data_IF_173544601832
#
_entry.id   IF_173544601832
#
_cell.length_a   1.000
_cell.length_b   1.000
_cell.length_c   1.000
_cell.angle_alpha   90.00
_cell.angle_beta   90.00
_cell.angle_gamma   90.00
#
_symmetry.space_group_name_H-M   'P 1'
#
loop_
_entity.id
_entity.type
_entity.pdbx_description
1 polymer ?
#
# COMPACT_ATOMS: atom_id res chain seq x y z
N UNK A 1 -13.53 -4.66 8.34
CA UNK A 1 -12.22 -5.43 9.10
C UNK A 1 -11.47 -6.21 7.92
N UNK A 2 -10.10 -5.41 8.03
CA UNK A 2 -9.06 -5.40 7.03
C UNK A 2 -8.64 -7.27 7.32
N UNK A 3 -8.32 -7.85 8.63
CA UNK A 3 -7.88 -8.76 8.55
C UNK A 3 -8.78 -10.07 9.06
N UNK A 4 -9.79 -10.12 9.35
CA UNK A 4 -10.86 -10.70 9.70
C UNK A 4 -11.01 -10.32 11.61
N UNK A 5 -11.60 -11.13 12.45
CA UNK A 5 -11.88 -11.25 13.65
C UNK A 5 -11.63 -12.60 14.14
N UNK A 6 -11.58 -12.74 15.43
CA UNK A 6 -11.98 -13.89 16.38
C UNK A 6 -10.90 -15.28 16.17
N UNK A 7 -11.48 -16.23 16.69
CA UNK A 7 -10.22 -17.87 16.38
C UNK A 7 -10.04 -17.82 15.18
N UNK A 8 -10.21 -16.96 14.09
CA UNK A 8 -9.49 -17.62 12.82
C UNK A 8 -9.12 -16.12 12.04
N UNK A 9 -8.99 -15.20 13.15
CA UNK A 9 -8.33 -13.88 12.18
C UNK A 9 -7.00 -14.64 11.43
N UNK A 10 -6.99 -13.06 10.65
CA UNK A 10 -5.07 -13.47 9.79
C UNK A 10 -4.10 -13.65 11.07
N UNK A 11 -3.81 -14.69 10.86
CA UNK A 11 -2.53 -14.75 12.30
C UNK A 11 -1.29 -13.90 12.10
N UNK A 12 -0.83 -13.48 10.85
CA UNK A 12 -0.37 -11.99 10.63
C UNK A 12 -0.86 -10.85 11.13
N UNK A 13 -1.99 -10.63 11.52
CA UNK A 13 -2.52 -9.26 11.05
C UNK A 13 -1.64 -8.15 12.02
N UNK A 14 -0.65 -8.36 13.75
CA UNK A 14 -0.35 -7.62 13.80
C UNK A 14 1.09 -6.98 13.42
N UNK A 15 1.39 -7.98 12.72
CA UNK A 15 2.81 -7.76 11.77
C UNK A 15 2.23 -7.46 10.93
N UNK A 16 1.64 -7.21 9.89
CA UNK A 16 1.34 -6.58 9.04
C UNK A 16 0.60 -4.99 9.09
N UNK A 17 0.32 -4.90 10.20
CA UNK A 17 -0.02 -3.63 10.65
C UNK A 17 1.36 -2.37 10.96
N UNK A 18 2.37 -3.39 11.61
CA UNK A 18 3.58 -3.15 12.11
C UNK A 18 4.59 -2.90 10.82
N UNK A 19 4.85 -3.66 9.71
CA UNK A 19 5.17 -3.74 8.78
C UNK A 19 4.63 -2.34 8.18
N UNK A 20 3.36 -2.05 7.95
CA UNK A 20 2.90 -1.00 6.70
C UNK A 20 3.30 0.22 7.43
N UNK A 21 2.73 0.41 8.61
CA UNK A 21 2.75 1.80 9.24
C UNK A 21 4.49 1.69 9.71
N UNK A 22 5.29 0.75 9.76
CA UNK A 22 6.87 1.79 9.96
C UNK A 22 7.62 1.73 8.84
N UNK A 23 6.99 1.04 7.41
CA UNK A 23 7.17 1.04 6.14
C UNK A 23 6.64 2.85 5.75
N UNK A 24 5.76 3.10 5.62
CA UNK A 24 4.84 4.58 5.31
C UNK A 24 5.32 5.18 6.13
N UNK A 25 6.05 5.24 7.14
CA UNK A 25 6.32 6.02 8.01
C UNK A 25 7.75 7.05 7.79
N UNK A 26 8.86 5.27 7.09
CA UNK A 26 9.69 5.97 6.93
C UNK A 26 9.77 6.60 5.16
N UNK A 27 8.93 6.02 4.61
CA UNK A 27 8.80 6.36 3.06
C UNK A 27 8.41 7.83 3.13
N UNK A 28 6.93 8.33 3.59
CA UNK A 28 6.68 9.88 3.66
C UNK A 28 7.50 10.77 4.42
N UNK A 29 8.31 10.21 5.17
CA UNK A 29 9.08 11.53 6.24
C UNK A 29 10.45 11.70 5.63
N UNK A 30 10.91 10.52 4.32
CA UNK A 30 12.45 11.05 3.99
C UNK A 30 11.74 11.57 2.16
N UNK A 31 10.72 11.19 1.83
CA UNK A 31 10.33 11.37 0.51
C UNK A 31 8.97 12.17 -0.08
N UNK A 32 9.15 13.08 -0.88
CA UNK A 32 7.59 13.47 -1.28
C UNK A 32 7.39 12.43 -2.74
N UNK A 33 5.85 12.23 -2.43
CA UNK A 33 5.38 11.23 -3.65
C UNK A 33 4.60 12.24 -4.71
N UNK A 34 5.03 12.06 -6.34
CA UNK A 34 3.88 12.71 -7.02
C UNK A 34 3.42 11.36 -7.73
N UNK A 35 2.67 11.23 -8.69
CA UNK A 35 2.07 10.44 -9.87
C UNK A 35 1.86 10.92 -11.01
N UNK A 36 2.32 10.65 -12.12
CA UNK A 36 2.08 10.41 -13.33
C UNK A 36 1.14 11.16 -14.44
N UNK A 37 0.89 12.35 -14.69
CA UNK A 37 -0.87 12.56 -14.88
C UNK A 37 -1.38 11.13 -15.63
N UNK A 38 -2.62 11.51 -15.74
CA UNK A 38 -3.29 10.05 -16.13
C UNK A 38 -2.81 8.53 -14.59
N UNK A 39 -1.95 8.61 -14.10
CA UNK A 39 -2.00 7.19 -13.55
C UNK A 39 -2.86 7.50 -11.76
N UNK A 40 -4.15 8.37 -11.75
CA UNK A 40 -5.09 8.28 -10.74
C UNK A 40 -5.87 7.36 -10.75
N UNK A 41 -6.67 7.30 -12.37
CA UNK A 41 -7.57 5.81 -12.78
C UNK A 41 -6.74 4.37 -12.13
N UNK A 42 -7.15 4.07 -10.52
CA UNK A 42 -7.50 2.66 -9.90
C UNK A 42 -8.22 1.64 -10.50
N UNK A 43 -7.79 0.98 -11.58
CA UNK A 43 -8.32 0.30 -12.51
C UNK A 43 -7.70 -1.57 -11.75
N UNK A 44 -8.73 -2.01 -10.84
CA UNK A 44 -7.95 -2.96 -10.19
C UNK A 44 -8.83 -4.71 -10.94
N UNK A 45 -7.86 -5.53 -11.01
CA UNK A 45 -7.85 -6.94 -11.61
C UNK A 45 -8.74 -7.52 -9.96
N UNK A 46 -9.94 -8.38 -10.54
CA UNK A 46 -10.26 -9.03 -9.73
C UNK A 46 -10.05 -10.67 -9.44
N UNK A 47 -9.52 -11.22 -8.30
CA UNK A 47 -9.39 -12.57 -8.59
C UNK A 47 -9.41 -13.57 -7.17
N UNK A 48 -8.37 -13.83 -6.97
CA UNK A 48 -8.19 -14.92 -5.26
C UNK A 48 -7.81 -13.39 -4.32
N UNK A 49 -7.28 -12.29 -5.48
CA UNK A 49 -6.36 -11.11 -4.12
C UNK A 49 -6.65 -10.14 -5.53
N UNK A 50 -6.79 -9.06 -4.81
CA UNK A 50 -7.29 -7.76 -5.83
C UNK A 50 -5.42 -7.22 -5.89
N UNK A 51 -5.38 -6.71 -7.77
CA UNK A 51 -4.11 -6.54 -7.50
C UNK A 51 -4.58 -5.18 -8.79
N UNK A 52 -3.39 -3.99 -8.93
CA UNK A 52 -4.11 -2.99 -9.91
C UNK A 52 -3.72 -3.38 -11.62
N UNK A 53 -4.55 -3.41 -12.71
CA UNK A 53 -4.38 -3.77 -13.76
C UNK A 53 -3.26 -3.32 -14.33
N UNK A 54 -2.84 -2.20 -14.28
CA UNK A 54 -1.79 -1.58 -14.67
C UNK A 54 -0.62 -1.28 -13.22
N UNK A 55 0.84 -2.06 -13.37
CA UNK A 55 1.80 -1.59 -11.84
C UNK A 55 1.59 0.21 -12.38
N UNK A 56 1.83 0.52 -10.98
CA UNK A 56 2.06 2.33 -10.89
C UNK A 56 3.24 2.48 -10.67
N UNK A 57 3.69 3.68 -11.47
CA UNK A 57 4.67 4.58 -11.28
C UNK A 57 4.92 5.73 -10.45
N UNK A 58 5.15 5.62 -9.32
CA UNK A 58 5.69 6.74 -8.26
C UNK A 58 6.68 7.88 -8.61
N UNK A 59 6.92 8.77 -8.82
CA UNK A 59 7.93 9.55 -8.73
C UNK A 59 8.30 9.94 -7.22
N UNK A 60 9.26 9.84 -6.50
CA UNK A 60 9.94 10.07 -5.44
C UNK A 60 11.17 11.20 -5.33
N UNK A 61 11.33 11.98 -4.45
CA UNK A 61 12.01 12.95 -4.48
C UNK A 61 12.50 13.28 -3.25
N UNK A 62 13.91 12.98 -2.85
CA UNK A 62 13.82 13.45 -1.11
C UNK A 62 13.33 14.67 -0.29
N UNK A 63 13.28 14.29 0.71
CA UNK A 63 12.35 15.86 1.05
C UNK A 63 13.69 16.15 2.24
N UNK A 64 13.60 17.15 2.00
CA UNK A 64 14.90 18.33 3.01
C UNK A 64 15.68 17.58 3.92
#
# INVERSE_FOLDING_TARGET
MAFGAGKRVCAGAQQAMTISCTAIARLIQEFEWSLKEGEEENVATIGLTTHKLHPMLAHIKPRN
#
